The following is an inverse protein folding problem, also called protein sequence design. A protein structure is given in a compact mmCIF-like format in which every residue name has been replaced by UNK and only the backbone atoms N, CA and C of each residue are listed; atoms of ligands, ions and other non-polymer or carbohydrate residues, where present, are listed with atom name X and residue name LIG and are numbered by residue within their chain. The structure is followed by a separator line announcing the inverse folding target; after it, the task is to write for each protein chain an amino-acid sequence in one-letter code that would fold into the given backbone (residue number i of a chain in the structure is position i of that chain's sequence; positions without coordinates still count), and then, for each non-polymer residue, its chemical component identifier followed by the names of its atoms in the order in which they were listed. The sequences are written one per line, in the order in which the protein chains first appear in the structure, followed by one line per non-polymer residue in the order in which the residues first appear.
data_IF_676190690562
#
_entry.id   IF_676190690562
#
_cell.length_a   1.000
_cell.length_b   1.000
_cell.length_c   1.000
_cell.angle_alpha   90.00
_cell.angle_beta   90.00
_cell.angle_gamma   90.00
#
_symmetry.space_group_name_H-M   'P 1'
#
loop_
_entity.id
_entity.type
_entity.pdbx_description
1 polymer ?
#
# COMPACT_ATOMS: atom_id res chain seq x y z
N UNK A 1 -39.30 2.25 -24.47
CA UNK A 1 -38.52 3.67 -24.39
C UNK A 1 -37.20 3.85 -23.50
N UNK A 2 -36.01 4.48 -24.33
CA UNK A 2 -34.67 4.09 -23.86
C UNK A 2 -34.26 5.15 -22.76
N UNK A 3 -34.52 4.98 -21.09
CA UNK A 3 -33.95 5.98 -20.53
C UNK A 3 -32.49 6.53 -20.59
N UNK A 4 -32.04 7.62 -20.44
CA UNK A 4 -30.68 7.74 -21.23
C UNK A 4 -30.23 8.42 -19.63
N UNK A 5 -29.44 8.25 -18.60
CA UNK A 5 -28.88 8.40 -17.96
C UNK A 5 -28.68 10.09 -17.74
N UNK A 6 -28.45 11.02 -18.52
CA UNK A 6 -28.02 12.02 -18.99
C UNK A 6 -29.42 13.37 -18.59
N UNK A 7 -30.22 12.73 -18.04
CA UNK A 7 -31.16 13.90 -18.30
C UNK A 7 -31.81 13.94 -16.95
N UNK A 8 -31.15 13.82 -15.82
CA UNK A 8 -31.87 13.31 -14.59
C UNK A 8 -30.97 14.81 -13.98
N UNK A 9 -29.93 15.33 -14.42
CA UNK A 9 -29.60 16.51 -13.53
C UNK A 9 -29.69 17.86 -13.49
N UNK A 10 -30.98 18.32 -14.29
CA UNK A 10 -31.24 19.50 -14.99
C UNK A 10 -32.29 20.11 -14.42
N UNK A 11 -33.35 19.83 -13.49
CA UNK A 11 -34.34 20.17 -12.77
C UNK A 11 -34.20 19.94 -11.09
N UNK A 12 -33.54 20.86 -10.38
CA UNK A 12 -34.05 21.52 -8.65
C UNK A 12 -33.61 22.70 -9.02
N UNK A 13 -33.92 23.74 -9.13
CA UNK A 13 -33.82 24.97 -8.60
C UNK A 13 -35.38 25.61 -8.47
N UNK A 14 -35.67 25.73 -7.09
CA UNK A 14 -36.24 27.04 -6.55
C UNK A 14 -37.04 26.28 -5.30
N UNK A 15 -36.17 26.39 -3.83
CA UNK A 15 -36.65 27.65 -3.54
C UNK A 15 -37.38 27.53 -2.54
N UNK A 16 -36.89 27.10 -1.17
CA UNK A 16 -36.98 27.07 0.23
C UNK A 16 -35.90 27.42 1.82
N UNK A 17 -36.32 29.14 1.40
CA UNK A 17 -35.66 30.24 2.26
C UNK A 17 -35.46 29.55 3.70
N UNK A 18 -34.33 29.35 4.17
CA UNK A 18 -33.63 29.19 5.42
C UNK A 18 -32.41 29.94 5.32
N UNK A 19 -32.09 31.01 6.23
CA UNK A 19 -30.79 31.51 6.19
C UNK A 19 -29.94 30.96 7.65
N UNK A 20 -29.78 30.19 7.29
CA UNK A 20 -28.16 30.16 8.70
C UNK A 20 -27.16 29.41 8.59
N UNK A 21 -25.98 29.36 8.36
CA UNK A 21 -24.64 28.86 9.01
C UNK A 21 -24.70 27.52 8.21
N UNK A 22 -23.43 27.93 7.41
CA UNK A 22 -22.33 27.09 7.27
C UNK A 22 -22.11 25.73 6.83
N UNK A 23 -22.29 25.30 6.00
CA UNK A 23 -21.52 24.59 5.25
C UNK A 23 -20.24 24.68 4.86
N UNK A 24 -19.81 25.38 5.21
CA UNK A 24 -18.64 25.28 4.16
C UNK A 24 -18.31 23.66 4.14
N UNK A 25 -18.17 23.61 2.86
CA UNK A 25 -17.26 22.44 2.32
C UNK A 25 -15.53 22.37 2.57
N UNK A 26 -15.34 21.98 4.05
CA UNK A 26 -13.62 21.41 4.55
C UNK A 26 -13.32 20.62 3.59
N UNK A 27 -13.30 21.49 2.12
CA UNK A 27 -12.16 20.75 1.65
C UNK A 27 -11.20 20.61 2.12
N UNK A 28 -10.54 19.31 2.87
CA UNK A 28 -9.44 18.89 3.75
C UNK A 28 -8.54 19.78 2.85
N UNK A 29 -7.83 20.42 2.46
CA UNK A 29 -6.47 20.77 2.01
C UNK A 29 -5.66 20.10 2.16
N UNK A 30 -5.60 18.85 1.31
CA UNK A 30 -4.17 18.18 1.68
C UNK A 30 -2.82 19.17 2.22
N UNK A 31 -2.80 18.44 3.61
CA UNK A 31 -1.52 19.62 4.02
C UNK A 31 -0.07 19.44 2.55
N UNK A 32 -0.40 20.62 1.83
CA UNK A 32 0.90 20.46 0.91
C UNK A 32 1.93 20.03 1.22
N UNK A 33 2.64 18.99 1.78
CA UNK A 33 4.08 18.50 1.84
C UNK A 33 5.10 19.62 0.86
N UNK A 34 5.57 20.50 1.56
CA UNK A 34 6.62 21.06 1.00
C UNK A 34 7.61 20.46 0.79
N UNK A 35 7.25 19.91 -0.55
CA UNK A 35 8.01 19.40 -1.28
C UNK A 35 7.63 17.36 -0.98
N UNK A 36 8.31 16.45 -1.79
CA UNK A 36 8.20 15.41 -1.82
C UNK A 36 9.26 14.82 -1.22
N UNK A 37 9.10 14.00 0.22
CA UNK A 37 10.87 14.30 0.67
C UNK A 37 11.72 12.48 -0.24
N UNK A 38 10.78 12.27 -1.77
CA UNK A 38 11.63 11.21 -2.28
C UNK A 38 12.65 11.93 -3.11
N UNK A 39 13.87 11.20 -3.18
CA UNK A 39 14.93 11.66 -3.67
C UNK A 39 15.09 10.93 -5.15
N UNK A 40 15.71 11.70 -6.58
CA UNK A 40 15.89 10.92 -7.79
C UNK A 40 16.39 10.10 -7.68
N UNK A 41 16.37 8.43 -7.98
CA UNK A 41 16.64 7.23 -7.71
C UNK A 41 16.68 6.52 -6.55
N UNK A 42 16.07 7.15 -5.29
CA UNK A 42 15.08 6.32 -4.49
C UNK A 42 14.66 4.99 -5.04
N UNK A 43 15.13 3.70 -3.78
CA UNK A 43 14.50 2.55 -3.97
C UNK A 43 13.41 2.65 -2.24
N UNK A 44 12.12 1.95 -3.00
CA UNK A 44 11.19 1.81 -2.05
C UNK A 44 10.88 0.42 -2.09
N UNK A 45 10.09 -0.40 -0.84
CA UNK A 45 9.95 -1.85 -1.00
C UNK A 45 8.45 -1.86 0.21
N UNK A 46 8.41 -2.67 -0.26
CA UNK A 46 6.53 -3.13 0.21
C UNK A 46 7.08 -4.37 0.76
N UNK A 47 6.83 -4.57 2.34
CA UNK A 47 7.51 -5.97 3.34
C UNK A 47 5.99 -6.15 3.65
N UNK A 48 6.14 -7.76 3.71
CA UNK A 48 4.49 -8.04 4.28
C UNK A 48 3.53 -9.70 4.45
N UNK A 49 2.79 -9.44 4.73
CA UNK A 49 2.40 -11.09 4.65
C UNK A 49 1.59 -10.92 3.05
N UNK A 50 0.19 -12.07 3.20
CA UNK A 50 -0.34 -12.03 2.40
C UNK A 50 -1.58 -10.46 1.36
N UNK A 51 -1.78 -9.45 2.64
CA UNK A 51 -2.22 -8.26 1.76
C UNK A 51 -1.03 -7.56 1.30
N UNK A 52 0.25 -7.91 1.52
CA UNK A 52 1.15 -7.27 0.81
C UNK A 52 1.44 -8.07 -1.01
N UNK A 53 1.75 -9.27 0.01
CA UNK A 53 1.92 -10.43 -1.73
C UNK A 53 1.19 -10.01 -2.53
N UNK A 54 -0.45 -9.87 -2.07
CA UNK A 54 -1.62 -10.06 -3.08
C UNK A 54 -1.38 -10.66 -4.28
N UNK A 55 -0.75 -11.57 -4.51
CA UNK A 55 -0.45 -12.64 -6.13
C UNK A 55 0.34 -12.38 -6.57
N UNK A 56 1.62 -11.19 -6.08
CA UNK A 56 2.95 -10.98 -6.98
C UNK A 56 3.28 -12.93 -7.78
N UNK A 57 4.21 -12.06 -8.43
CA UNK A 57 5.25 -12.63 -9.26
C UNK A 57 6.09 -13.16 -8.27
N UNK A 58 6.91 -13.96 -8.09
CA UNK A 58 7.94 -14.51 -6.88
C UNK A 58 9.46 -15.04 -7.93
N UNK A 59 9.04 -15.57 -9.05
CA UNK A 59 10.72 -15.97 -9.44
C UNK A 59 11.54 -14.82 -10.14
N UNK A 60 10.98 -14.11 -10.90
CA UNK A 60 11.96 -12.59 -11.09
C UNK A 60 11.90 -11.42 -10.71
N UNK A 61 11.03 -11.72 -9.90
CA UNK A 61 10.88 -10.27 -8.82
C UNK A 61 11.20 -9.28 -9.08
N UNK A 62 11.14 -8.72 -10.53
CA UNK A 62 11.38 -7.44 -11.18
C UNK A 62 10.58 -6.13 -10.62
N UNK A 63 11.59 -4.97 -10.26
CA UNK A 63 10.86 -3.96 -9.79
C UNK A 63 10.28 -2.94 -10.86
N UNK A 64 9.74 -2.29 -10.14
CA UNK A 64 8.12 -1.49 -11.41
C UNK A 64 7.29 -2.15 -12.79
N UNK A 65 7.12 -3.59 -12.00
CA UNK A 65 6.96 -4.84 -12.52
C UNK A 65 5.38 -5.10 -12.54
N UNK A 66 4.25 -4.69 -13.23
CA UNK A 66 2.33 -4.98 -12.79
C UNK A 66 2.71 -6.67 -11.97
N UNK A 67 3.24 -7.49 -12.53
CA UNK A 67 3.17 -9.02 -12.24
C UNK A 67 3.89 -9.13 -10.85
N UNK A 68 5.21 -8.47 -10.68
CA UNK A 68 6.22 -8.46 -9.48
C UNK A 68 5.55 -7.65 -8.15
N UNK A 69 4.39 -6.61 -7.98
CA UNK A 69 4.26 -5.67 -7.66
C UNK A 69 2.51 -6.43 -7.26
N UNK A 70 2.13 -7.15 -7.84
CA UNK A 70 0.57 -8.19 -7.49
C UNK A 70 -0.46 -7.37 -7.52
N UNK A 71 -1.46 -7.42 -7.00
CA UNK A 71 -3.05 -6.97 -7.32
C UNK A 71 -3.31 -6.45 -6.20
N UNK A 72 -2.04 -5.79 -5.08
CA UNK A 72 -3.02 -5.53 -4.06
C UNK A 72 -2.54 -3.89 -3.96
N UNK A 73 -2.31 -3.68 -2.59
CA UNK A 73 -2.03 -2.31 -1.75
C UNK A 73 -0.79 -1.92 -2.63
N UNK A 74 -0.18 -2.50 -2.48
CA UNK A 74 1.77 -2.67 -3.26
C UNK A 74 1.57 -2.29 -4.43
N UNK A 75 0.99 -2.50 -5.62
CA UNK A 75 0.93 -2.22 -6.77
C UNK A 75 0.19 -0.64 -7.09
N UNK A 76 -1.17 -0.47 -6.31
CA UNK A 76 -1.85 1.05 -6.38
C UNK A 76 -0.91 2.04 -5.71
N UNK A 77 -0.47 1.77 -4.67
CA UNK A 77 0.87 2.63 -4.15
C UNK A 77 1.97 2.85 -4.91
N UNK A 78 2.37 1.95 -5.63
CA UNK A 78 3.24 1.80 -6.36
C UNK A 78 3.37 3.06 -7.78
N UNK A 79 2.05 2.62 -8.03
CA UNK A 79 1.46 2.88 -9.32
C UNK A 79 1.27 4.61 -9.32
N UNK A 80 0.79 4.99 -8.45
CA UNK A 80 0.13 6.55 -7.98
C UNK A 80 1.60 6.63 -7.58
N UNK A 81 2.75 6.36 -6.87
CA UNK A 81 4.28 7.21 -6.98
C UNK A 81 4.68 7.18 -8.06
N UNK A 82 4.63 6.00 -8.78
CA UNK A 82 5.54 6.21 -10.47
C UNK A 82 4.66 7.37 -10.98
N UNK A 83 4.02 7.65 -10.98
CA UNK A 83 2.68 8.55 -11.68
C UNK A 83 3.08 10.05 -11.22
N UNK A 84 2.91 10.18 -10.23
CA UNK A 84 3.19 11.65 -9.26
C UNK A 84 4.54 12.26 -9.25
N UNK A 85 5.40 11.19 -9.15
CA UNK A 85 7.13 11.39 -9.21
C UNK A 85 7.59 10.20 -9.86
N UNK A 86 7.09 10.66 -11.55
CA UNK A 86 7.52 10.62 -12.84
C UNK A 86 9.30 11.01 -12.99
N UNK A 87 9.59 12.41 -12.80
CA UNK A 87 10.90 12.73 -12.66
C UNK A 87 11.81 12.17 -11.85
N UNK A 88 11.28 11.72 -10.90
CA UNK A 88 12.15 10.83 -9.64
C UNK A 88 12.75 9.54 -9.97
N UNK A 89 12.40 9.05 -10.80
CA UNK A 89 13.01 7.53 -11.47
C UNK A 89 13.02 6.78 -10.60
N UNK A 90 12.27 6.42 -9.53
CA UNK A 90 11.82 5.79 -8.51
C UNK A 90 11.87 4.08 -9.04
N UNK A 91 12.09 2.98 -7.51
CA UNK A 91 12.78 1.86 -7.84
C UNK A 91 11.74 1.26 -7.23
N UNK A 92 10.75 0.28 -7.26
CA UNK A 92 9.71 -0.11 -6.25
C UNK A 92 9.53 -1.35 -6.03
N UNK A 93 9.74 -2.24 -5.36
CA UNK A 93 9.80 -3.69 -5.06
C UNK A 93 8.72 -3.75 -4.10
N UNK A 94 8.08 -4.78 -4.67
CA UNK A 94 6.90 -5.66 -3.21
C UNK A 94 7.54 -7.37 -2.90
N UNK A 95 7.74 -7.11 -2.04
CA UNK A 95 8.70 -8.71 -1.33
C UNK A 95 7.60 -9.61 -0.22
N UNK A 96 6.52 -9.05 -0.11
CA UNK A 96 5.41 -9.55 0.90
C UNK A 96 5.29 -11.32 0.36
N UNK A 97 4.79 -11.98 1.16
CA UNK A 97 4.94 -13.25 1.29
C UNK A 97 3.34 -13.83 1.98
N UNK A 98 2.19 -14.71 1.17
CA UNK A 98 1.67 -14.91 2.32
C UNK A 98 1.44 -15.71 2.82
N UNK A 99 0.68 -15.68 4.21
CA UNK A 99 1.24 -16.61 5.27
C UNK A 99 2.22 -15.86 6.45
N UNK A 100 2.95 -15.18 6.09
CA UNK A 100 4.08 -14.71 7.08
C UNK A 100 3.92 -13.97 8.13
N UNK A 101 4.53 -14.40 9.26
CA UNK A 101 4.40 -13.74 10.63
C UNK A 101 5.48 -12.82 10.49
N UNK A 102 5.93 -12.09 11.62
CA UNK A 102 7.10 -11.03 12.04
C UNK A 102 8.68 -12.13 11.88
N UNK A 103 8.21 -13.44 12.38
CA UNK A 103 9.96 -14.17 12.55
C UNK A 103 10.20 -14.60 10.97
N UNK A 104 9.41 -14.94 10.51
CA UNK A 104 9.40 -15.46 9.28
C UNK A 104 10.03 -14.11 8.33
N UNK A 105 9.81 -12.70 8.16
CA UNK A 105 10.52 -11.46 7.77
C UNK A 105 11.68 -11.59 8.10
N UNK A 106 12.04 -11.82 9.58
CA UNK A 106 13.34 -11.85 9.77
C UNK A 106 14.26 -13.28 8.97
N UNK A 107 13.62 -14.38 9.00
CA UNK A 107 14.38 -15.55 7.83
C UNK A 107 15.02 -14.89 6.89
N UNK A 108 14.23 -14.31 5.84
CA UNK A 108 14.69 -13.42 4.87
C UNK A 108 14.76 -12.13 4.70
N UNK A 109 15.13 -11.38 5.60
CA UNK A 109 15.36 -10.18 5.52
C UNK A 109 16.74 -9.77 5.12
N UNK A 110 17.68 -10.39 5.14
CA UNK A 110 18.44 -9.94 4.38
C UNK A 110 18.53 -10.31 2.94
N UNK A 111 18.33 -10.64 2.13
CA UNK A 111 17.62 -11.11 0.80
C UNK A 111 16.57 -10.02 0.36
N UNK A 112 15.20 -9.85 0.96
CA UNK A 112 14.60 -9.33 1.00
C UNK A 112 14.12 -8.14 1.35
N UNK A 113 15.27 -7.42 1.92
CA UNK A 113 15.39 -6.09 2.53
C UNK A 113 16.56 -5.60 2.51
N UNK A 114 17.50 -6.02 3.14
CA UNK A 114 19.03 -5.55 3.11
C UNK A 114 19.64 -5.44 2.09
N UNK A 115 19.96 -6.81 1.04
CA UNK A 115 20.45 -6.63 -0.13
C UNK A 115 19.90 -5.70 -1.57
N UNK A 116 17.89 -5.25 -0.77
CA UNK A 116 17.63 -4.29 -2.03
C UNK A 116 17.95 -2.63 -1.76
N UNK A 117 19.04 -2.61 -0.61
CA UNK A 117 18.97 -1.29 0.23
C UNK A 117 18.06 -0.44 0.17
N UNK A 118 17.07 -0.28 0.56
CA UNK A 118 15.57 0.59 -0.34
C UNK A 118 16.04 1.71 0.78
N UNK A 119 15.32 2.89 0.36
CA UNK A 119 15.56 4.17 1.31
C UNK A 119 14.12 4.12 1.79
N UNK A 120 13.35 3.59 1.77
CA UNK A 120 12.22 3.65 2.17
C UNK A 120 11.16 1.84 2.36
N UNK A 121 11.12 2.17 3.40
CA UNK A 121 10.41 0.58 3.63
C UNK A 121 8.97 0.94 4.28
N UNK A 122 8.06 -0.05 3.77
CA UNK A 122 6.65 -0.18 4.26
C UNK A 122 6.43 -1.59 4.83
N UNK A 123 5.88 -1.47 6.07
CA UNK A 123 6.02 -3.16 6.25
C UNK A 123 4.44 -3.16 6.65
N UNK A 124 3.77 -4.20 6.28
CA UNK A 124 2.54 -4.40 7.14
C UNK A 124 2.19 -5.92 7.16
N UNK A 125 1.98 -6.26 8.82
CA UNK A 125 2.66 -7.63 8.97
C UNK A 125 2.30 -7.67 10.40
N UNK A 126 1.39 -8.80 10.94
CA UNK A 126 0.82 -9.30 12.34
C UNK A 126 -0.66 -9.73 11.85
N UNK A 127 -1.45 -9.84 11.48
CA UNK A 127 -2.55 -10.84 11.16
C UNK A 127 -2.53 -12.04 11.45
N UNK A 128 -1.46 -12.79 11.08
CA UNK A 128 -1.15 -13.57 10.93
C UNK A 128 -0.46 -14.59 11.90
N UNK A 129 0.27 -13.86 12.44
CA UNK A 129 0.73 -13.64 14.10
C UNK A 129 -0.39 -13.77 15.21
N UNK A 130 -1.73 -13.36 15.04
CA UNK A 130 -1.83 -13.19 15.75
C UNK A 130 -3.64 -13.98 15.72
N UNK A 131 -3.80 -14.51 14.29
CA UNK A 131 -4.79 -15.65 13.60
C UNK A 131 -3.78 -17.13 14.25
N UNK A 132 -2.97 -17.22 14.05
CA UNK A 132 -1.98 -18.83 14.91
C UNK A 132 -2.24 -19.06 16.47
N UNK A 133 -1.87 -17.29 17.02
CA UNK A 133 -2.11 -17.53 18.18
C UNK A 133 -3.81 -18.02 18.57
N UNK A 134 -4.61 -17.73 17.66
CA UNK A 134 -6.07 -18.14 18.28
C UNK A 134 -6.24 -19.34 17.95
N UNK A 135 -5.63 -20.12 16.71
CA UNK A 135 -6.18 -21.80 16.63
C UNK A 135 -5.21 -22.80 16.63
N UNK A 136 -4.04 -22.24 17.23
CA UNK A 136 -2.38 -22.93 16.55
C UNK A 136 -1.79 -23.07 17.92
N UNK A 137 -1.70 -22.13 19.02
CA UNK A 137 -1.35 -22.27 20.26
C UNK A 137 -0.08 -21.38 19.75
N UNK A 138 0.38 -20.68 18.74
CA UNK A 138 1.10 -19.67 18.30
C UNK A 138 1.68 -18.40 19.35
N UNK A 139 3.16 -18.68 20.23
CA UNK A 139 3.56 -18.07 21.07
C UNK A 139 3.82 -16.08 20.57
N UNK A 140 4.14 -16.23 19.23
CA UNK A 140 4.89 -15.25 18.73
C UNK A 140 6.63 -14.81 18.78
N UNK A 141 7.16 -16.26 19.52
CA UNK A 141 8.43 -15.79 19.73
C UNK A 141 9.10 -17.20 18.66
N UNK A 142 10.74 -17.03 18.08
CA UNK A 142 11.57 -17.82 17.87
C UNK A 142 11.60 -18.74 18.86
N UNK A 143 12.04 -19.88 18.60
CA UNK A 143 12.11 -21.27 19.97
C UNK A 143 13.37 -20.30 19.78
N UNK A 144 13.89 -20.06 21.08
CA UNK A 144 15.95 -19.51 21.30
C UNK A 144 16.08 -21.03 21.20
N UNK A 145 17.44 -20.91 20.65
CA UNK A 145 18.18 -21.91 20.23
C UNK A 145 19.24 -22.09 19.30
N UNK A 146 19.36 -21.13 18.20
CA UNK A 146 20.55 -21.15 17.78
C UNK A 146 20.65 -19.39 17.36
N UNK A 147 21.45 -19.19 17.83
CA UNK A 147 22.60 -17.63 17.25
C UNK A 147 23.65 -17.87 17.82
#
# INVERSE_FOLDING_TARGET
MKTSRRNFISTSTLALSLPLLGFSNEEKTQEKFKGSPLKVGDTLLFQGDSITDAGREKIKELPNSPDSLGKGYAFLASAHLLHAHADKNLTLYNRGISGNKVYQLQERWQKDAIDLNPKWISILIGVNDYWHKRKHNYEGTLVDGSI
#
